data_IF_857686861171
#
_entry.id   IF_857686861171
#
_cell.length_a   1.000
_cell.length_b   1.000
_cell.length_c   1.000
_cell.angle_alpha   90.00
_cell.angle_beta   90.00
_cell.angle_gamma   90.00
#
_symmetry.space_group_name_H-M   'P 1'
#
loop_
_entity.id
_entity.type
_entity.pdbx_description
1 polymer ?
#
# COMPACT_ATOMS: atom_id res chain seq x y z
N UNK A 1 32.92 33.73 -58.91
CA UNK A 1 33.85 34.78 -58.64
C UNK A 1 33.42 35.92 -58.77
N UNK A 2 33.70 36.64 -58.48
CA UNK A 2 33.12 38.15 -58.36
C UNK A 2 31.77 38.78 -58.08
N UNK A 3 31.62 39.31 -57.54
CA UNK A 3 30.34 40.49 -56.86
C UNK A 3 31.41 41.67 -57.84
N UNK A 4 30.37 43.02 -57.81
CA UNK A 4 30.05 44.34 -57.13
C UNK A 4 28.76 44.47 -56.90
N UNK A 5 27.93 44.99 -55.79
CA UNK A 5 28.06 46.07 -54.59
C UNK A 5 27.59 47.57 -55.50
N UNK A 6 26.56 48.10 -54.89
CA UNK A 6 26.07 49.56 -54.32
C UNK A 6 25.30 50.36 -55.22
N UNK A 7 24.33 51.29 -54.89
CA UNK A 7 24.03 51.95 -53.97
C UNK A 7 23.24 52.54 -54.58
N UNK A 8 21.50 53.44 -53.34
CA UNK A 8 21.62 53.97 -52.94
C UNK A 8 19.99 54.01 -51.94
N UNK A 9 19.77 54.03 -50.73
CA UNK A 9 19.68 55.19 -49.77
C UNK A 9 18.78 56.25 -49.95
N UNK A 10 17.84 56.68 -49.13
CA UNK A 10 17.52 57.37 -48.71
C UNK A 10 16.22 57.55 -48.10
N UNK A 11 15.53 57.42 -46.49
CA UNK A 11 15.63 58.77 -45.53
C UNK A 11 14.38 58.79 -44.94
N UNK A 12 14.08 59.12 -43.81
CA UNK A 12 13.21 59.82 -43.30
C UNK A 12 12.77 58.80 -42.12
N UNK A 13 13.21 59.00 -40.89
CA UNK A 13 13.29 59.93 -39.73
C UNK A 13 11.67 60.21 -39.01
N UNK A 14 11.47 59.73 -37.58
CA UNK A 14 12.33 59.34 -36.59
C UNK A 14 11.70 59.35 -35.09
N UNK A 15 12.71 58.44 -34.17
CA UNK A 15 13.24 58.69 -33.10
C UNK A 15 11.97 59.44 -32.17
N UNK A 16 12.07 58.48 -30.79
CA UNK A 16 12.91 58.29 -29.37
C UNK A 16 12.93 57.52 -28.93
N UNK A 17 13.94 56.51 -28.28
CA UNK A 17 14.98 56.93 -27.75
C UNK A 17 14.77 56.09 -26.14
N UNK A 18 15.30 55.53 -25.50
CA UNK A 18 16.87 55.01 -25.14
C UNK A 18 16.95 53.72 -24.70
N UNK A 19 18.18 53.01 -24.93
CA UNK A 19 18.73 51.96 -24.31
C UNK A 19 19.14 51.77 -22.88
N UNK A 20 19.45 51.13 -22.33
CA UNK A 20 20.52 50.32 -22.00
C UNK A 20 20.67 48.74 -21.65
N UNK A 21 22.02 48.66 -22.17
CA UNK A 21 22.49 46.57 -22.42
C UNK A 21 23.18 46.70 -20.76
N UNK A 22 23.06 45.61 -19.96
CA UNK A 22 24.17 45.19 -19.82
C UNK A 22 23.92 43.74 -19.46
N UNK A 23 24.45 42.25 -18.99
CA UNK A 23 24.36 41.18 -19.26
C UNK A 23 24.10 40.72 -18.08
N UNK A 24 23.78 38.75 -18.12
CA UNK A 24 23.72 38.05 -17.03
C UNK A 24 22.69 37.97 -15.63
N UNK A 25 22.26 37.27 -15.93
CA UNK A 25 21.94 35.63 -15.11
C UNK A 25 21.00 34.96 -15.58
N UNK A 26 21.40 33.77 -15.95
CA UNK A 26 20.23 32.28 -16.17
C UNK A 26 19.51 32.44 -14.82
N UNK A 27 17.97 31.91 -15.01
CA UNK A 27 16.82 31.80 -14.01
C UNK A 27 16.00 30.60 -15.02
N UNK A 28 15.85 29.55 -14.78
CA UNK A 28 14.32 28.82 -15.74
C UNK A 28 13.92 29.18 -14.66
N UNK A 29 12.35 29.55 -15.14
CA UNK A 29 11.17 29.21 -14.28
C UNK A 29 10.27 28.23 -14.97
N UNK A 30 10.16 27.28 -14.22
CA UNK A 30 9.56 26.26 -15.12
C UNK A 30 7.93 26.70 -14.93
N UNK A 31 7.05 25.89 -15.82
CA UNK A 31 5.52 26.47 -15.89
C UNK A 31 5.15 25.59 -14.61
N UNK A 32 4.63 26.54 -13.75
CA UNK A 32 3.44 25.87 -13.08
C UNK A 32 2.16 25.75 -13.70
N UNK A 33 1.52 24.43 -14.06
CA UNK A 33 0.04 24.20 -14.30
C UNK A 33 -1.10 24.60 -12.89
N UNK A 34 -1.89 26.32 -13.65
CA UNK A 34 -2.26 26.01 -12.05
C UNK A 34 -4.09 25.36 -12.74
N UNK A 35 -4.32 24.83 -11.67
CA UNK A 35 -5.40 24.00 -11.56
C UNK A 35 -6.29 24.30 -10.63
N UNK A 36 -6.90 25.77 -10.80
CA UNK A 36 -8.21 26.20 -10.15
C UNK A 36 -9.03 26.61 -11.07
N UNK A 37 -10.45 25.58 -11.30
CA UNK A 37 -12.09 25.43 -11.27
C UNK A 37 -12.41 24.07 -11.71
N UNK A 38 -13.13 23.57 -10.45
CA UNK A 38 -14.11 22.81 -10.27
C UNK A 38 -14.57 23.10 -8.91
N UNK A 39 -15.14 24.16 -8.26
CA UNK A 39 -15.78 24.44 -7.40
C UNK A 39 -17.27 24.52 -7.88
N UNK A 40 -18.26 24.21 -7.54
CA UNK A 40 -19.91 24.62 -8.34
C UNK A 40 -20.17 23.00 -8.66
N UNK A 41 -20.33 22.26 -8.04
CA UNK A 41 -21.81 21.07 -8.38
C UNK A 41 -21.87 20.57 -6.67
N UNK A 42 -22.89 21.22 -6.36
CA UNK A 42 -23.08 21.32 -5.09
C UNK A 42 -23.63 19.48 -4.60
N UNK A 43 -23.29 19.61 -3.37
CA UNK A 43 -24.24 18.57 -1.92
C UNK A 43 -23.95 17.66 -1.89
N UNK A 44 -22.89 16.73 -1.93
CA UNK A 44 -22.62 15.45 -1.17
C UNK A 44 -22.57 15.43 0.70
N UNK A 45 -23.69 14.91 0.93
CA UNK A 45 -23.85 14.94 2.19
C UNK A 45 -23.15 14.67 3.20
N UNK A 46 -23.07 15.81 4.25
CA UNK A 46 -22.22 15.35 5.33
C UNK A 46 -21.76 13.69 5.63
N UNK A 47 -20.65 13.43 5.83
CA UNK A 47 -20.50 11.96 6.59
C UNK A 47 -21.33 11.79 7.37
N UNK A 48 -22.57 10.61 7.14
CA UNK A 48 -22.88 10.20 8.06
C UNK A 48 -22.36 9.99 9.49
N UNK A 49 -22.34 10.90 10.31
CA UNK A 49 -22.30 10.49 11.61
C UNK A 49 -22.40 9.04 11.84
N UNK A 50 -21.56 8.06 12.12
CA UNK A 50 -21.65 7.17 12.67
C UNK A 50 -22.17 6.85 14.01
N UNK A 51 -23.65 6.73 14.09
CA UNK A 51 -24.91 6.60 15.09
C UNK A 51 -23.78 5.98 16.56
N UNK A 52 -23.85 7.39 17.33
CA UNK A 52 -23.15 6.33 18.65
C UNK A 52 -24.45 5.40 19.46
N UNK A 53 -23.35 4.64 19.52
CA UNK A 53 -24.19 2.97 19.85
C UNK A 53 -24.71 3.51 20.96
N UNK A 54 -26.51 3.21 21.32
CA UNK A 54 -27.28 3.10 22.46
C UNK A 54 -27.03 2.64 23.68
N UNK A 55 -26.04 1.97 24.07
CA UNK A 55 -25.69 1.07 25.01
C UNK A 55 -24.52 1.63 25.32
N UNK A 56 -24.36 1.21 26.98
CA UNK A 56 -23.64 1.81 28.02
C UNK A 56 -21.98 0.44 27.96
N UNK A 57 -21.30 1.26 26.33
CA UNK A 57 -20.41 -0.27 26.71
C UNK A 57 -19.77 -0.93 27.29
N UNK A 58 -19.20 -2.15 27.17
CA UNK A 58 -18.41 -3.04 27.86
C UNK A 58 -17.06 -2.69 28.28
N UNK A 59 -17.18 -2.92 29.76
CA UNK A 59 -15.43 -2.68 30.29
C UNK A 59 -15.20 -3.92 30.15
N UNK A 60 -13.76 -3.60 29.71
CA UNK A 60 -12.42 -5.11 29.69
C UNK A 60 -11.74 -4.59 30.63
N UNK A 61 -11.09 -5.09 32.11
CA UNK A 61 -10.60 -4.94 32.79
C UNK A 61 -8.54 -4.75 32.39
N UNK A 62 -8.04 -3.54 32.95
CA UNK A 62 -7.16 -3.72 32.25
C UNK A 62 -6.76 -2.86 30.93
N UNK A 63 -8.13 -2.60 30.25
CA UNK A 63 -7.90 -1.58 28.69
C UNK A 63 -8.89 -0.15 29.23
N UNK A 64 -8.49 0.49 28.21
CA UNK A 64 -8.83 2.27 28.18
C UNK A 64 -10.44 2.24 27.53
N UNK A 65 -10.42 1.75 26.85
CA UNK A 65 -11.62 1.65 25.55
C UNK A 65 -12.43 0.40 25.92
N UNK A 66 -13.78 0.63 25.68
CA UNK A 66 -14.81 -0.33 25.81
C UNK A 66 -15.46 -0.68 24.15
N UNK A 67 -15.85 -2.04 24.59
CA UNK A 67 -16.68 -2.82 23.38
C UNK A 67 -17.75 -2.64 23.69
N UNK A 68 -18.95 -2.17 22.09
CA UNK A 68 -20.30 -1.45 22.26
C UNK A 68 -20.58 -2.87 21.00
N UNK A 69 -22.08 -2.91 20.90
CA UNK A 69 -22.70 -3.44 20.14
C UNK A 69 -24.11 -2.60 19.32
N UNK A 70 -23.37 -3.08 17.97
CA UNK A 70 -24.47 -1.96 17.14
C UNK A 70 -25.26 -2.90 16.26
N UNK A 71 -26.80 -2.89 16.42
CA UNK A 71 -27.58 -3.50 16.28
C UNK A 71 -28.00 -3.70 14.75
N UNK A 72 -27.22 -2.59 14.08
CA UNK A 72 -28.09 -2.05 12.97
C UNK A 72 -28.75 -1.34 12.92
N UNK A 73 -29.91 -0.44 12.11
CA UNK A 73 -31.00 -0.15 11.84
C UNK A 73 -32.06 -1.08 11.74
N UNK A 74 -33.53 -1.23 12.81
CA UNK A 74 -34.53 -2.43 12.66
C UNK A 74 -34.96 -2.35 11.42
N UNK A 75 -34.66 -2.84 10.71
CA UNK A 75 -35.61 -3.07 9.45
C UNK A 75 -35.21 -5.08 8.86
N UNK A 76 -36.48 -5.48 9.36
CA UNK A 76 -36.61 -7.04 9.05
C UNK A 76 -36.15 -7.27 7.56
N UNK A 77 -34.75 -7.71 7.83
CA UNK A 77 -34.40 -8.60 6.81
C UNK A 77 -33.69 -9.75 7.64
N UNK A 78 -34.25 -10.80 6.40
CA UNK A 78 -33.89 -12.56 6.03
C UNK A 78 -32.43 -12.65 6.58
N UNK A 79 -32.18 -12.82 7.62
CA UNK A 79 -30.87 -12.96 7.92
C UNK A 79 -29.89 -11.93 9.20
N UNK A 80 -31.17 -11.55 9.60
CA UNK A 80 -30.99 -10.63 11.16
C UNK A 80 -30.54 -12.04 12.18
N UNK A 81 -28.50 -11.92 12.87
CA UNK A 81 -28.56 -12.88 13.91
C UNK A 81 -29.55 -12.77 15.08
N UNK A 82 -29.76 -13.56 15.69
CA UNK A 82 -30.41 -13.74 16.61
C UNK A 82 -29.80 -13.26 17.87
N UNK A 83 -30.50 -12.65 19.06
CA UNK A 83 -29.73 -12.18 20.64
C UNK A 83 -28.63 -13.11 20.68
N UNK A 84 -28.85 -14.30 20.63
CA UNK A 84 -28.24 -15.31 21.52
C UNK A 84 -26.80 -15.19 20.60
N UNK A 85 -26.64 -15.30 19.35
CA UNK A 85 -25.00 -15.46 18.76
C UNK A 85 -24.73 -14.22 19.04
N UNK A 86 -25.37 -12.20 18.92
CA UNK A 86 -24.93 -11.38 19.36
C UNK A 86 -24.47 -11.57 20.72
N UNK A 87 -24.55 -11.57 21.46
CA UNK A 87 -23.91 -12.34 22.90
C UNK A 87 -23.23 -12.93 22.97
N UNK A 88 -23.06 -14.68 22.19
CA UNK A 88 -21.96 -15.03 22.09
C UNK A 88 -20.74 -14.38 21.07
N UNK A 89 -21.34 -13.39 20.61
CA UNK A 89 -19.79 -12.94 19.80
C UNK A 89 -19.75 -11.60 20.61
N UNK A 90 -19.74 -11.59 21.27
CA UNK A 90 -19.49 -10.08 22.12
C UNK A 90 -18.76 -10.56 23.61
N UNK A 91 -19.14 -12.16 24.11
CA UNK A 91 -18.61 -12.29 24.84
C UNK A 91 -17.19 -13.14 24.29
N UNK A 92 -16.95 -13.59 23.15
CA UNK A 92 -16.31 -13.87 22.38
C UNK A 92 -15.08 -13.22 22.37
N UNK A 93 -15.44 -11.95 21.85
CA UNK A 93 -14.62 -10.29 21.88
C UNK A 93 -13.92 -10.23 23.01
N UNK A 94 -15.13 -9.99 24.16
CA UNK A 94 -14.20 -9.82 25.70
C UNK A 94 -13.18 -10.74 25.70
N UNK A 95 -13.63 -11.75 25.66
CA UNK A 95 -12.67 -13.34 26.21
C UNK A 95 -11.81 -13.19 25.47
N UNK A 96 -11.22 -12.73 24.35
CA UNK A 96 -10.35 -12.44 23.49
C UNK A 96 -9.09 -11.74 23.61
N UNK A 97 -10.15 -10.29 23.89
CA UNK A 97 -9.46 -9.12 24.43
C UNK A 97 -8.86 -9.57 26.06
N UNK A 98 -9.30 -10.81 26.76
CA UNK A 98 -8.79 -10.57 27.94
C UNK A 98 -7.90 -11.87 28.04
N UNK A 99 -7.82 -12.19 26.99
CA UNK A 99 -6.40 -13.47 26.35
C UNK A 99 -5.44 -12.71 26.11
N UNK A 100 -5.30 -11.42 25.21
CA UNK A 100 -4.26 -10.64 24.69
C UNK A 100 -3.86 -10.13 25.75
N UNK A 101 -4.79 -9.44 26.69
CA UNK A 101 -3.69 -8.72 27.92
C UNK A 101 -3.04 -9.95 28.56
N UNK A 102 -3.74 -10.99 28.92
CA UNK A 102 -2.62 -12.19 29.81
C UNK A 102 -1.78 -12.48 29.04
N UNK A 103 -1.35 -12.35 27.78
CA UNK A 103 -0.30 -12.75 26.86
C UNK A 103 0.21 -11.82 26.12
N UNK A 104 0.08 -10.24 26.39
CA UNK A 104 0.38 -8.74 26.21
C UNK A 104 1.84 -8.87 25.08
N UNK A 105 2.88 -9.63 25.94
CA UNK A 105 4.25 -9.34 24.95
C UNK A 105 4.18 -10.27 23.81
N UNK A 106 3.20 -11.53 24.05
CA UNK A 106 3.46 -11.86 22.42
C UNK A 106 2.67 -11.39 21.57
N UNK A 107 1.83 -10.20 21.77
CA UNK A 107 1.04 -9.21 21.04
C UNK A 107 1.64 -8.30 20.55
N UNK A 108 2.51 -7.49 20.20
CA UNK A 108 3.59 -6.66 20.22
C UNK A 108 2.98 -5.68 19.80
N UNK A 109 2.01 -5.11 18.81
CA UNK A 109 1.31 -4.48 18.08
C UNK A 109 -0.21 -3.84 18.98
N UNK A 110 -0.47 -4.89 19.65
CA UNK A 110 -1.78 -4.89 21.02
C UNK A 110 -1.40 -4.31 21.40
N UNK A 111 -0.18 -4.43 22.37
CA UNK A 111 0.51 -4.32 23.72
C UNK A 111 1.36 -2.44 23.28
N UNK A 112 1.69 -2.52 22.35
CA UNK A 112 1.89 -0.73 21.40
C UNK A 112 0.64 0.02 21.56
N UNK A 113 -0.61 -0.39 21.16
CA UNK A 113 -2.01 0.23 20.82
C UNK A 113 -2.92 0.63 22.09
N UNK A 114 -2.43 -0.56 22.88
CA UNK A 114 -3.33 -0.29 24.14
C UNK A 114 -2.47 0.62 24.96
N UNK A 115 -1.07 1.00 25.24
CA UNK A 115 -0.04 1.52 25.80
C UNK A 115 -0.05 2.96 25.09
N UNK A 116 -0.34 3.33 24.45
CA UNK A 116 -0.43 4.48 23.60
C UNK A 116 -2.38 4.93 23.37
N UNK A 117 -2.58 4.41 23.88
CA UNK A 117 -4.60 4.83 24.05
C UNK A 117 -4.93 5.17 22.49
N UNK A 118 -4.68 4.18 21.50
CA UNK A 118 -4.55 4.28 19.86
C UNK A 118 -6.21 4.01 19.24
N UNK A 119 -7.09 3.34 20.44
CA UNK A 119 -7.98 2.58 20.29
C UNK A 119 -8.98 4.21 21.26
N UNK A 120 -10.59 4.39 20.53
CA UNK A 120 -11.52 4.71 21.36
C UNK A 120 -12.32 3.64 21.66
N UNK A 121 -12.66 2.83 20.96
CA UNK A 121 -13.73 2.20 20.98
C UNK A 121 -13.84 1.02 20.11
N UNK A 122 -14.13 -0.56 20.58
CA UNK A 122 -14.80 -1.70 19.42
C UNK A 122 -15.85 -1.70 19.33
N UNK A 123 -16.39 -1.83 17.97
CA UNK A 123 -17.73 -1.95 18.05
C UNK A 123 -18.54 -3.50 17.55
N UNK A 124 -19.01 -4.06 18.03
CA UNK A 124 -19.02 -5.15 17.36
C UNK A 124 -20.57 -5.32 16.82
N UNK A 125 -20.74 -5.83 15.41
CA UNK A 125 -22.08 -5.63 14.38
C UNK A 125 -22.36 -6.49 13.56
N UNK A 126 -23.49 -7.33 12.90
CA UNK A 126 -23.68 -8.09 12.30
C UNK A 126 -23.16 -8.45 11.62
N UNK A 127 -22.94 -7.37 10.42
CA UNK A 127 -22.04 -7.07 9.41
C UNK A 127 -20.96 -6.05 9.32
N UNK A 128 -20.01 -6.02 9.17
CA UNK A 128 -19.26 -4.99 8.86
C UNK A 128 -18.72 -4.68 7.41
N UNK A 129 -19.26 -3.55 7.10
CA UNK A 129 -19.45 -3.43 5.29
C UNK A 129 -18.67 -2.03 5.13
N UNK A 130 -18.24 -1.81 4.21
CA UNK A 130 -17.41 -0.73 3.75
C UNK A 130 -18.80 0.19 3.03
N UNK A 131 -18.47 1.42 2.36
CA UNK A 131 -19.43 2.44 2.08
C UNK A 131 -19.90 1.90 0.35
N UNK A 132 -18.88 0.89 -0.30
CA UNK A 132 -19.70 0.26 -1.36
C UNK A 132 -20.36 -1.10 -0.91
N UNK A 133 -20.70 -1.39 0.20
CA UNK A 133 -21.87 -2.28 0.65
C UNK A 133 -21.25 -3.84 0.36
N UNK A 134 -19.31 -3.88 0.61
CA UNK A 134 -18.64 -5.08 0.67
C UNK A 134 -18.36 -5.27 2.22
N UNK A 135 -18.65 -6.72 2.44
CA UNK A 135 -18.57 -7.20 3.56
C UNK A 135 -16.91 -7.32 4.28
N UNK A 136 -16.91 -7.17 5.83
CA UNK A 136 -15.51 -7.09 6.03
C UNK A 136 -15.55 -8.12 7.60
N UNK A 137 -14.56 -9.51 7.70
CA UNK A 137 -14.28 -9.38 9.06
C UNK A 137 -13.99 -8.03 9.87
N UNK A 138 -13.19 -7.48 9.71
CA UNK A 138 -12.59 -6.34 10.53
C UNK A 138 -12.48 -5.21 9.66
N UNK A 139 -12.95 -3.75 10.39
CA UNK A 139 -12.56 -2.79 9.63
C UNK A 139 -12.06 -1.47 11.04
N UNK A 140 -11.00 -1.34 10.22
CA UNK A 140 -9.95 -0.03 11.36
C UNK A 140 -10.07 1.40 10.72
N UNK A 141 -11.16 2.23 11.61
CA UNK A 141 -11.85 3.34 11.29
C UNK A 141 -11.50 4.65 11.95
N UNK A 142 -10.39 5.70 11.40
CA UNK A 142 -10.09 6.82 11.80
C UNK A 142 -11.41 7.72 12.95
N UNK A 143 -11.14 8.47 13.71
CA UNK A 143 -11.92 9.09 14.76
C UNK A 143 -12.03 10.51 14.01
N UNK A 144 -12.58 10.85 14.25
CA UNK A 144 -12.02 13.03 14.45
C UNK A 144 -11.15 13.49 14.94
N UNK A 145 -10.94 12.32 16.82
CA UNK A 145 -9.33 13.18 17.13
C UNK A 145 -8.28 12.41 16.84
N UNK A 146 -7.37 12.95 16.28
CA UNK A 146 -6.04 12.86 15.27
C UNK A 146 -5.42 11.89 16.88
N UNK A 147 -4.77 10.77 16.33
CA UNK A 147 -4.15 9.37 17.30
C UNK A 147 -5.40 8.47 18.09
N UNK A 148 -6.42 8.57 17.46
CA UNK A 148 -7.27 7.52 17.93
C UNK A 148 -8.36 6.82 16.28
N UNK A 149 -8.53 5.66 16.98
CA UNK A 149 -9.09 4.57 15.60
C UNK A 149 -10.45 4.21 16.75
N UNK A 150 -10.86 3.51 15.80
CA UNK A 150 -12.30 2.81 16.02
C UNK A 150 -11.99 1.23 14.99
N UNK A 151 -12.29 -0.03 15.84
CA UNK A 151 -12.00 -1.30 15.51
C UNK A 151 -14.06 -1.99 15.54
N UNK A 152 -14.01 -1.99 13.97
CA UNK A 152 -15.41 -2.91 14.02
C UNK A 152 -15.16 -4.32 13.27
N UNK A 153 -15.89 -4.92 14.13
CA UNK A 153 -15.67 -6.60 14.29
C UNK A 153 -16.73 -7.11 13.64
N UNK A 154 -17.02 -8.27 12.63
CA UNK A 154 -18.25 -8.61 11.81
C UNK A 154 -18.63 -9.68 12.80
N UNK A 155 -19.72 -9.93 13.52
CA UNK A 155 -20.40 -11.20 14.19
C UNK A 155 -20.48 -12.39 12.84
N UNK A 156 -20.65 -12.25 11.73
CA UNK A 156 -21.28 -12.92 11.10
C UNK A 156 -19.93 -13.93 10.06
N UNK A 157 -18.51 -12.97 10.35
CA UNK A 157 -17.41 -13.05 9.98
C UNK A 157 -17.10 -14.46 11.19
N UNK A 158 -16.80 -14.24 12.61
CA UNK A 158 -16.32 -14.80 13.20
C UNK A 158 -17.67 -15.89 13.48
N UNK A 159 -19.06 -16.20 13.56
CA UNK A 159 -19.18 -17.14 12.97
C UNK A 159 -19.32 -17.91 12.20
N UNK A 160 -19.01 -17.80 10.68
CA UNK A 160 -18.65 -18.23 9.88
C UNK A 160 -17.24 -18.64 9.32
N UNK A 161 -16.61 -18.35 10.31
CA UNK A 161 -15.33 -18.73 10.76
C UNK A 161 -14.50 -19.68 11.62
N UNK A 162 -15.95 -20.15 12.47
CA UNK A 162 -15.91 -21.13 13.70
C UNK A 162 -15.04 -20.29 14.59
N UNK A 163 -15.38 -19.21 14.92
CA UNK A 163 -14.38 -18.86 15.95
C UNK A 163 -15.49 -18.11 17.48
N UNK A 164 -17.03 -18.62 17.44
CA UNK A 164 -17.51 -18.16 18.51
C UNK A 164 -17.21 -18.93 19.21
N UNK A 165 -16.95 -18.71 20.75
CA UNK A 165 -16.61 -19.18 22.08
C UNK A 165 -15.15 -19.80 21.53
N UNK A 166 -14.28 -19.51 21.06
CA UNK A 166 -13.42 -19.68 21.06
C UNK A 166 -12.12 -18.67 21.14
N UNK A 167 -12.02 -17.83 22.26
CA UNK A 167 -11.23 -17.00 22.02
C UNK A 167 -9.70 -16.48 22.30
N UNK A 168 -8.86 -17.52 21.98
CA UNK A 168 -7.57 -18.49 22.22
C UNK A 168 -7.44 -18.63 20.90
N UNK A 169 -8.34 -19.13 20.11
CA UNK A 169 -8.21 -19.46 18.44
C UNK A 169 -8.40 -18.13 17.67
N UNK A 170 -9.30 -17.12 18.09
CA UNK A 170 -9.50 -15.99 17.46
C UNK A 170 -8.67 -14.85 18.14
N UNK A 171 -7.73 -14.89 18.97
CA UNK A 171 -6.77 -13.92 19.69
C UNK A 171 -5.77 -13.77 18.50
N UNK A 172 -4.72 -14.94 17.89
CA UNK A 172 -4.14 -14.30 16.85
C UNK A 172 -4.40 -14.02 15.52
N UNK A 173 -5.69 -14.26 15.42
CA UNK A 173 -6.37 -13.35 14.23
C UNK A 173 -6.93 -11.87 14.27
N UNK A 174 -7.26 -11.65 15.52
CA UNK A 174 -7.72 -9.92 16.19
C UNK A 174 -6.48 -9.73 16.55
N UNK A 175 -5.71 -9.73 16.93
CA UNK A 175 -4.07 -9.25 17.27
C UNK A 175 -3.57 -9.19 15.75
N UNK A 176 -3.34 -9.20 14.55
CA UNK A 176 -2.94 -8.98 13.32
C UNK A 176 -3.56 -7.68 12.81
N UNK A 177 -4.49 -7.12 13.86
CA UNK A 177 -5.81 -6.22 13.54
C UNK A 177 -4.92 -4.99 13.76
N UNK A 178 -4.12 -5.18 14.75
CA UNK A 178 -3.64 -3.86 15.75
C UNK A 178 -2.76 -3.33 14.63
N UNK A 179 -2.30 -4.21 13.49
CA UNK A 179 -1.44 -3.35 12.76
C UNK A 179 -2.40 -2.04 12.15
N UNK A 180 -3.37 -2.00 11.91
CA UNK A 180 -4.06 -1.41 11.32
C UNK A 180 -4.06 -0.34 12.27
N UNK A 181 -4.85 -0.82 13.61
CA UNK A 181 -4.88 0.32 14.25
C UNK A 181 -3.97 1.25 14.45
N UNK A 182 -2.61 0.80 14.70
CA UNK A 182 -1.42 1.19 15.08
C UNK A 182 -0.90 2.30 13.83
N UNK A 183 -0.88 1.69 12.63
CA UNK A 183 -1.10 2.51 11.27
C UNK A 183 -2.11 3.65 10.91
N UNK A 184 -3.03 3.54 11.50
CA UNK A 184 -4.18 4.57 10.67
C UNK A 184 -4.15 5.59 11.81
N UNK A 185 -3.88 5.29 13.64
CA UNK A 185 -3.73 6.47 14.37
C UNK A 185 -2.59 6.88 14.91
N UNK A 186 -1.40 6.87 13.93
CA UNK A 186 -0.20 7.19 13.39
C UNK A 186 -0.42 8.58 12.74
N UNK A 187 0.16 9.52 13.91
CA UNK A 187 -0.14 10.76 13.33
C UNK A 187 1.24 11.59 13.09
N UNK A 188 2.28 10.96 12.97
CA UNK A 188 3.93 11.59 12.96
C UNK A 188 3.63 12.26 11.27
N UNK A 189 4.76 12.49 11.41
CA UNK A 189 5.37 13.48 9.96
C UNK A 189 5.53 11.61 8.91
N UNK A 190 5.10 11.84 7.73
CA UNK A 190 4.50 10.71 6.99
C UNK A 190 6.24 11.54 6.31
N UNK A 191 7.21 10.37 6.12
CA UNK A 191 8.15 11.10 5.33
C UNK A 191 7.76 11.10 4.10
N UNK A 192 8.12 12.06 3.26
CA UNK A 192 7.49 12.61 1.71
C UNK A 192 8.44 11.43 0.72
N UNK A 193 7.75 10.81 0.06
CA UNK A 193 8.21 9.71 -1.01
C UNK A 193 9.14 10.80 -2.13
N UNK A 194 10.08 10.72 -2.15
CA UNK A 194 10.95 11.10 -3.13
C UNK A 194 10.12 10.54 -4.19
N UNK A 195 9.28 11.60 -5.38
CA UNK A 195 8.95 10.94 -6.55
C UNK A 195 10.16 11.54 -7.80
N UNK A 196 10.99 10.65 -8.22
CA UNK A 196 11.49 10.62 -9.53
C UNK A 196 10.13 11.06 -10.57
N UNK A 197 10.90 11.39 -11.28
CA UNK A 197 9.50 11.39 -13.03
C UNK A 197 9.54 10.17 -13.26
N UNK A 198 8.33 9.73 -14.41
CA UNK A 198 8.33 8.57 -15.14
C UNK A 198 7.91 8.97 -16.05
N UNK A 199 8.39 8.03 -17.28
CA UNK A 199 8.03 8.15 -18.41
C UNK A 199 6.92 7.58 -18.91
N UNK A 200 5.74 8.10 -18.69
CA UNK A 200 4.73 6.71 -18.91
C UNK A 200 4.16 7.06 -20.20
N UNK A 201 4.47 8.18 -21.00
CA UNK A 201 3.84 8.00 -22.29
C UNK A 201 4.37 6.67 -23.13
N UNK A 202 5.67 6.64 -23.20
CA UNK A 202 6.55 5.93 -23.87
C UNK A 202 7.23 4.02 -22.77
N UNK A 203 5.98 3.85 -22.01
CA UNK A 203 6.05 3.15 -20.78
C UNK A 203 4.96 1.55 -22.46
N UNK A 204 5.97 0.68 -22.51
CA UNK A 204 5.57 -0.61 -23.58
C UNK A 204 4.71 -1.47 -22.76
N UNK A 205 3.42 -0.92 -22.07
CA UNK A 205 2.84 -2.30 -22.02
C UNK A 205 2.11 -3.07 -22.59
N UNK A 206 1.91 -4.46 -22.30
CA UNK A 206 1.42 -5.84 -23.40
C UNK A 206 0.01 -6.25 -22.76
N UNK A 207 -0.72 -6.40 -23.63
CA UNK A 207 -2.04 -6.99 -23.12
C UNK A 207 -1.85 -8.67 -22.70
N UNK A 208 -2.83 -8.50 -21.60
CA UNK A 208 -2.41 -10.08 -21.10
C UNK A 208 -2.33 -11.53 -21.83
N UNK A 209 -3.31 -11.03 -22.61
CA UNK A 209 -3.43 -12.47 -24.32
C UNK A 209 -1.86 -12.52 -24.82
N UNK A 210 -1.37 -11.37 -24.87
CA UNK A 210 0.01 -10.99 -25.62
C UNK A 210 1.13 -11.59 -25.06
N UNK A 211 0.60 -11.33 -23.62
CA UNK A 211 2.35 -11.58 -22.48
C UNK A 211 2.05 -13.11 -22.68
N UNK A 212 1.64 -13.63 -22.69
CA UNK A 212 1.38 -15.34 -22.65
C UNK A 212 1.59 -15.94 -23.56
N UNK A 213 1.66 -15.81 -25.21
CA UNK A 213 2.11 -15.73 -25.86
C UNK A 213 3.71 -15.65 -26.33
N UNK A 214 4.10 -14.60 -25.68
CA UNK A 214 5.43 -14.37 -25.90
C UNK A 214 6.41 -14.96 -24.98
N UNK A 215 7.47 -15.49 -26.17
CA UNK A 215 9.01 -16.03 -25.59
C UNK A 215 9.38 -15.40 -24.25
N UNK A 216 10.44 -16.56 -23.67
CA UNK A 216 11.51 -16.41 -22.54
C UNK A 216 11.89 -14.65 -22.29
N UNK A 217 12.70 -14.65 -23.99
CA UNK A 217 13.43 -13.65 -23.95
C UNK A 217 13.09 -11.92 -24.18
N UNK A 218 11.83 -12.54 -24.79
CA UNK A 218 10.95 -10.82 -25.40
C UNK A 218 10.24 -11.05 -23.81
N UNK A 219 10.32 -11.59 -22.89
CA UNK A 219 9.26 -10.98 -21.75
C UNK A 219 10.47 -10.20 -20.77
N UNK A 220 11.64 -10.86 -20.92
CA UNK A 220 12.98 -9.92 -20.32
C UNK A 220 12.71 -8.56 -21.24
N UNK A 221 13.10 -8.57 -22.17
CA UNK A 221 13.14 -7.00 -22.89
C UNK A 221 12.26 -6.34 -22.57
N UNK A 222 10.91 -6.70 -22.68
CA UNK A 222 9.92 -6.09 -22.31
C UNK A 222 10.37 -5.20 -20.55
N UNK A 223 10.56 -6.21 -19.45
CA UNK A 223 10.53 -6.15 -18.49
C UNK A 223 11.73 -5.06 -18.59
N UNK A 224 12.70 -5.01 -19.32
CA UNK A 224 13.90 -4.20 -19.24
C UNK A 224 13.42 -2.70 -19.53
N UNK A 225 13.02 -2.72 -20.69
CA UNK A 225 12.31 -1.02 -21.42
C UNK A 225 11.13 -0.43 -20.17
N UNK A 226 10.23 -1.73 -19.61
CA UNK A 226 9.78 -0.98 -17.99
C UNK A 226 10.68 -0.58 -17.11
N UNK A 227 11.92 -1.16 -17.09
CA UNK A 227 12.57 -0.61 -15.71
C UNK A 227 13.34 0.75 -15.98
N UNK A 228 13.25 1.59 -17.31
CA UNK A 228 13.84 2.48 -17.91
C UNK A 228 12.81 3.41 -18.00
N UNK A 229 11.47 2.92 -18.25
CA UNK A 229 9.97 4.23 -18.50
C UNK A 229 9.04 3.69 -16.86
N UNK A 230 9.20 2.84 -16.22
CA UNK A 230 8.00 2.90 -15.52
C UNK A 230 7.91 2.20 -13.97
N UNK A 231 8.76 0.87 -13.99
CA UNK A 231 8.82 -0.43 -13.01
C UNK A 231 9.86 0.66 -11.94
N UNK A 232 9.58 1.00 -11.05
CA UNK A 232 11.10 1.15 -10.10
C UNK A 232 10.51 -0.04 -9.11
N UNK A 233 12.57 0.18 -8.31
CA UNK A 233 12.83 -0.78 -7.47
C UNK A 233 13.90 -0.58 -6.37
N UNK A 234 13.15 0.85 -6.35
CA UNK A 234 13.88 1.73 -5.37
C UNK A 234 13.22 2.41 -4.14
N UNK A 235 13.90 2.17 -2.60
CA UNK A 235 13.34 2.92 -1.57
C UNK A 235 12.62 4.17 -1.35
N UNK A 236 11.37 4.90 -1.98
CA UNK A 236 11.07 6.21 -2.42
C UNK A 236 11.23 6.93 -0.98
N UNK A 237 11.24 6.31 0.04
CA UNK A 237 11.27 6.56 1.34
C UNK A 237 13.02 6.53 2.34
N UNK A 238 13.81 6.44 1.24
CA UNK A 238 15.27 6.13 1.90
C UNK A 238 15.51 5.51 3.53
N UNK A 239 14.15 4.51 3.54
CA UNK A 239 14.32 3.62 4.78
C UNK A 239 15.90 2.67 5.11
N UNK A 240 16.04 2.06 4.02
CA UNK A 240 17.31 1.75 3.52
C UNK A 240 18.70 2.43 3.78
N UNK A 241 18.84 3.86 3.91
CA UNK A 241 20.14 4.63 3.68
C UNK A 241 20.74 4.51 5.11
N UNK A 242 22.15 4.23 4.93
CA UNK A 242 22.59 3.74 6.50
C UNK A 242 22.37 2.69 7.19
N UNK A 243 21.84 1.62 6.95
CA UNK A 243 21.01 0.47 7.14
C UNK A 243 21.83 -0.76 6.69
N UNK A 244 22.24 -1.49 7.74
CA UNK A 244 23.34 -3.15 7.29
C UNK A 244 22.17 -4.00 6.58
N UNK A 245 22.99 -4.72 5.64
CA UNK A 245 21.94 -5.37 4.82
C UNK A 245 22.34 -7.01 5.24
N UNK A 246 21.36 -7.64 5.05
CA UNK A 246 21.79 -9.54 5.21
C UNK A 246 22.73 -10.14 4.31
N UNK A 247 23.53 -10.91 4.59
CA UNK A 247 24.13 -12.08 4.26
C UNK A 247 23.08 -12.72 3.42
N UNK A 248 23.51 -13.22 2.10
CA UNK A 248 22.50 -14.20 1.47
C UNK A 248 22.33 -15.60 2.61
N UNK A 249 20.92 -15.92 2.92
CA UNK A 249 20.40 -17.27 3.31
C UNK A 249 21.22 -17.35 4.49
N UNK A 250 22.06 -16.42 5.80
CA UNK A 250 21.94 -16.43 6.78
C UNK A 250 21.29 -14.79 7.88
N UNK A 251 21.06 -14.99 8.84
CA UNK A 251 20.59 -14.20 9.76
C UNK A 251 21.93 -12.98 9.93
N UNK A 252 23.37 -13.07 9.35
CA UNK A 252 24.36 -11.80 9.67
C UNK A 252 24.22 -11.33 8.61
N UNK A 253 24.05 -9.61 9.75
CA UNK A 253 24.02 -8.44 9.19
C UNK A 253 25.39 -7.56 8.59
N UNK A 254 25.71 -7.38 7.70
CA UNK A 254 27.10 -6.57 6.94
C UNK A 254 26.75 -5.21 7.22
N UNK A 255 27.24 -4.82 7.74
CA UNK A 255 27.36 -2.90 7.80
C UNK A 255 27.69 -2.19 6.34
N UNK A 256 26.44 -1.48 6.01
CA UNK A 256 27.51 -0.64 5.14
C UNK A 256 28.67 -0.10 4.58
N UNK A 257 29.10 -0.04 3.32
CA UNK A 257 30.77 0.47 2.96
C UNK A 257 30.24 1.74 2.82
N UNK A 258 29.14 2.40 2.62
CA UNK A 258 28.74 3.69 1.79
C UNK A 258 27.31 3.84 1.99
N UNK A 259 26.92 4.83 2.62
CA UNK A 259 25.24 5.64 2.78
C UNK A 259 24.24 4.64 2.06
N UNK A 260 24.68 4.61 0.46
CA UNK A 260 23.61 3.91 -0.53
C UNK A 260 23.97 2.18 -0.79
N UNK A 261 24.96 2.07 -0.01
CA UNK A 261 25.06 0.27 -0.48
C UNK A 261 23.94 -0.42 -0.55
N UNK A 262 23.34 -0.52 0.37
CA UNK A 262 21.90 -1.02 0.81
C UNK A 262 21.18 -1.48 -0.03
N UNK A 263 20.60 0.21 -0.31
CA UNK A 263 19.67 0.31 -1.52
C UNK A 263 19.93 0.35 -2.69
N UNK A 264 21.14 0.14 -3.39
CA UNK A 264 21.79 -0.42 -4.43
C UNK A 264 21.89 -1.90 -4.44
N UNK A 265 22.59 -2.58 -2.79
CA UNK A 265 22.24 -3.99 -3.32
C UNK A 265 20.85 -4.66 -3.43
N UNK A 266 20.12 -3.63 -2.67
CA UNK A 266 18.72 -4.56 -2.53
C UNK A 266 17.64 -4.26 -4.16
N UNK A 267 17.96 -3.00 -4.35
CA UNK A 267 17.49 -3.04 -5.85
C UNK A 267 18.06 -4.04 -7.41
N UNK A 268 19.40 -4.16 -7.43
CA UNK A 268 20.10 -5.01 -7.90
C UNK A 268 19.20 -6.93 -7.60
N UNK A 269 18.87 -7.08 -6.18
CA UNK A 269 18.25 -8.46 -6.38
C UNK A 269 17.10 -8.38 -6.50
N UNK A 270 16.44 -7.19 -6.46
CA UNK A 270 15.02 -7.09 -6.79
C UNK A 270 15.11 -7.15 -8.21
N UNK A 271 15.52 -6.39 -9.22
CA UNK A 271 15.70 -6.38 -10.60
C UNK A 271 16.06 -8.00 -11.31
N UNK A 272 17.06 -8.60 -10.33
CA UNK A 272 17.29 -10.09 -10.67
C UNK A 272 15.99 -10.84 -10.81
N UNK A 273 15.54 -10.90 -8.87
CA UNK A 273 14.17 -11.54 -9.11
C UNK A 273 12.97 -11.47 -10.42
N UNK A 274 12.45 -9.79 -10.41
CA UNK A 274 11.90 -9.87 -11.18
C UNK A 274 11.90 -10.29 -12.89
N UNK A 275 13.08 -10.31 -12.89
CA UNK A 275 13.90 -10.78 -14.52
C UNK A 275 13.37 -12.63 -14.46
N UNK A 276 13.58 -13.12 -13.39
CA UNK A 276 13.53 -14.45 -13.37
C UNK A 276 12.12 -14.87 -13.88
N UNK A 277 11.09 -14.50 -12.74
CA UNK A 277 9.82 -14.24 -12.99
C UNK A 277 9.27 -14.29 -14.11
N UNK A 278 9.95 -13.05 -15.19
CA UNK A 278 9.14 -13.11 -16.28
C UNK A 278 9.80 -14.41 -17.23
N UNK A 279 11.12 -14.50 -17.02
CA UNK A 279 11.80 -15.05 -17.79
C UNK A 279 11.78 -17.01 -17.99
N UNK A 280 11.69 -17.36 -17.08
CA UNK A 280 11.16 -18.88 -16.51
C UNK A 280 10.03 -19.33 -16.70
N UNK A 281 9.72 -20.07 -17.22
CA UNK A 281 8.72 -21.01 -17.53
C UNK A 281 7.41 -21.34 -16.55
N UNK A 282 8.41 -21.62 -15.47
CA UNK A 282 7.69 -22.28 -14.22
C UNK A 282 6.73 -21.40 -13.86
N UNK A 283 7.09 -20.22 -13.45
CA UNK A 283 6.60 -18.97 -13.26
C UNK A 283 5.46 -18.37 -14.13
N UNK A 284 5.05 -18.53 -15.48
CA UNK A 284 4.08 -18.69 -15.88
C UNK A 284 2.93 -19.74 -16.05
N UNK A 285 3.13 -20.67 -15.48
CA UNK A 285 2.76 -22.31 -15.39
C UNK A 285 2.17 -21.86 -13.45
N UNK A 286 2.86 -21.63 -13.29
CA UNK A 286 2.04 -21.64 -11.75
C UNK A 286 2.09 -20.25 -11.02
N UNK A 287 2.54 -19.18 -11.59
CA UNK A 287 2.14 -17.86 -10.77
C UNK A 287 1.76 -17.02 -11.66
N UNK A 288 0.48 -17.31 -13.35
CA UNK A 288 0.71 -16.18 -14.47
C UNK A 288 0.10 -15.05 -14.54
N UNK A 289 -0.60 -14.46 -13.15
CA UNK A 289 -0.53 -13.25 -12.42
C UNK A 289 0.32 -12.14 -12.39
N UNK A 290 1.64 -13.16 -11.61
CA UNK A 290 2.71 -12.46 -11.52
C UNK A 290 3.71 -12.16 -12.70
N UNK A 291 3.76 -12.68 -13.93
CA UNK A 291 4.38 -12.61 -15.03
C UNK A 291 3.31 -11.43 -16.28
N UNK A 292 1.92 -11.44 -16.11
CA UNK A 292 1.18 -10.55 -16.94
C UNK A 292 1.17 -9.51 -15.75
N UNK A 293 1.14 -9.24 -14.77
CA UNK A 293 0.71 -8.38 -14.03
C UNK A 293 2.40 -7.31 -13.63
N UNK A 294 3.14 -7.97 -14.35
CA UNK A 294 4.57 -7.28 -14.42
C UNK A 294 4.72 -6.45 -15.57
N UNK A 295 4.21 -7.39 -17.03
CA UNK A 295 4.38 -7.02 -17.85
C UNK A 295 3.21 -5.85 -18.81
N UNK A 296 2.17 -5.63 -17.57
CA UNK A 296 0.82 -5.37 -18.29
C UNK A 296 0.45 -4.00 -17.72
N UNK A 297 1.82 -3.84 -16.56
CA UNK A 297 1.76 -2.09 -16.06
C UNK A 297 1.04 -1.75 -14.86
N UNK A 298 0.55 -3.23 -14.64
CA UNK A 298 -0.24 -3.37 -13.55
C UNK A 298 0.65 -3.18 -11.82
N UNK A 299 1.92 -4.01 -11.92
CA UNK A 299 3.18 -3.10 -11.05
C UNK A 299 3.99 -2.47 -11.27
N UNK A 300 3.81 -0.61 -10.41
CA UNK A 300 4.56 0.17 -11.10
C UNK A 300 6.19 0.91 -9.61
N UNK A 301 6.28 -0.72 -8.99
CA UNK A 301 7.08 -0.39 -7.84
C UNK A 301 7.35 -1.64 -7.03
N UNK A 302 8.07 -2.18 -7.09
CA UNK A 302 8.95 -3.42 -6.06
C UNK A 302 10.21 -3.19 -5.57
N UNK A 303 9.96 -3.05 -3.85
CA UNK A 303 11.35 -2.54 -4.00
C UNK A 303 11.44 -3.22 -1.97
N UNK A 304 12.49 -3.37 -1.76
CA UNK A 304 13.15 -3.03 0.24
C UNK A 304 12.55 -2.48 0.57
N UNK A 305 12.28 -2.10 1.82
CA UNK A 305 12.12 -0.88 3.02
C UNK A 305 12.52 -1.39 4.31
N UNK A 306 12.79 -0.51 5.02
CA UNK A 306 12.84 -1.04 6.49
C UNK A 306 11.91 -0.09 7.18
N UNK A 307 10.95 -1.17 7.76
CA UNK A 307 9.72 -0.94 8.59
C UNK A 307 9.90 -1.63 9.58
N UNK A 308 10.08 -1.20 10.58
CA UNK A 308 10.50 -1.81 12.15
C UNK A 308 9.12 -2.20 12.77
N UNK A 309 8.22 -0.88 12.65
CA UNK A 309 6.66 -1.02 12.90
C UNK A 309 5.79 -1.55 12.04
N UNK A 310 6.17 -2.26 11.29
CA UNK A 310 5.03 -3.11 10.57
C UNK A 310 5.32 -4.55 10.48
N UNK A 311 4.18 -5.29 10.89
CA UNK A 311 4.53 -6.87 11.28
C UNK A 311 4.38 -7.88 9.96
N UNK A 312 4.16 -6.97 8.75
CA UNK A 312 4.14 -8.09 7.55
C UNK A 312 5.37 -8.34 6.96
N UNK A 313 5.49 -9.65 6.67
CA UNK A 313 7.15 -9.64 5.59
C UNK A 313 6.91 -9.11 4.26
N UNK A 314 6.18 -9.51 3.31
CA UNK A 314 5.91 -8.22 2.33
C UNK A 314 4.08 -7.47 2.41
N UNK A 315 4.00 -6.52 1.46
CA UNK A 315 2.93 -5.91 1.29
C UNK A 315 2.51 -5.66 0.13
N UNK A 316 1.91 -6.06 -0.76
CA UNK A 316 1.01 -5.05 -1.81
C UNK A 316 0.18 -4.01 -1.19
N UNK A 317 0.42 -2.91 -2.19
CA UNK A 317 -0.46 -1.69 -2.30
C UNK A 317 -0.79 -1.28 -4.13
N UNK A 318 -2.41 -1.10 -3.72
CA UNK A 318 -3.10 -0.84 -4.99
C UNK A 318 -3.14 0.72 -4.66
N UNK A 319 -3.21 1.37 -5.90
CA UNK A 319 -3.47 3.03 -5.53
C UNK A 319 -4.70 2.54 -5.09
N UNK A 320 -5.62 3.93 -5.00
CA UNK A 320 -7.24 4.56 -5.24
C UNK A 320 -7.77 4.60 -6.66
N UNK A 321 -8.82 4.17 -7.37
CA UNK A 321 -9.23 4.46 -8.65
C UNK A 321 -8.93 5.89 -8.84
N UNK A 322 -8.76 7.01 -8.25
CA UNK A 322 -9.26 8.24 -8.76
C UNK A 322 -6.75 8.84 -8.83
N UNK A 323 -6.46 7.77 -8.51
CA UNK A 323 -5.05 7.79 -9.00
C UNK A 323 -4.71 6.97 -10.02
N UNK A 324 -5.38 6.04 -10.36
CA UNK A 324 -4.83 5.75 -11.89
C UNK A 324 -4.19 6.32 -12.70
N UNK A 325 -3.73 5.82 -13.96
CA UNK A 325 -2.36 6.63 -14.27
C UNK A 325 -3.06 6.67 -15.99
N UNK A 326 -2.66 7.21 -17.20
CA UNK A 326 -2.32 6.82 -18.48
C UNK A 326 -0.85 6.14 -19.11
N UNK A 327 -0.81 5.34 -19.49
CA UNK A 327 0.30 4.54 -20.05
C UNK A 327 0.60 4.17 -21.58
N UNK A 328 1.41 4.46 -21.48
CA UNK A 328 1.79 4.15 -23.04
C UNK A 328 0.52 4.74 -24.59
N UNK A 329 1.08 4.29 -25.47
CA UNK A 329 -0.05 4.76 -26.61
C UNK A 329 -0.50 3.58 -26.98
N UNK A 330 -2.11 3.40 -27.52
CA UNK A 330 -3.18 4.80 -27.19
C UNK A 330 -2.94 5.30 -25.94
N UNK A 331 -2.72 4.60 -24.91
CA UNK A 331 -3.04 4.99 -23.43
C UNK A 331 -3.71 4.58 -23.08
N UNK A 332 -3.76 3.31 -21.87
CA UNK A 332 -4.44 2.61 -21.10
C UNK A 332 -4.21 3.29 -20.12
N UNK A 333 -5.90 3.36 -19.56
CA UNK A 333 -5.89 3.82 -17.74
C UNK A 333 -5.12 2.67 -16.96
N UNK A 334 -4.07 2.40 -15.75
CA UNK A 334 -3.84 1.50 -14.92
C UNK A 334 -4.24 1.95 -13.71
N UNK A 335 -4.62 1.07 -12.45
CA UNK A 335 -4.30 1.67 -11.61
C UNK A 335 -3.51 0.65 -10.55
N UNK A 336 -2.44 1.20 -10.47
CA UNK A 336 -0.96 1.12 -10.03
C UNK A 336 -0.97 0.13 -8.68
N UNK A 337 -0.31 -0.85 -8.48
CA UNK A 337 0.13 -1.53 -7.55
C UNK A 337 1.50 -1.43 -7.06
N UNK A 338 1.73 -1.15 -5.79
CA UNK A 338 3.95 -1.22 -5.33
C UNK A 338 3.88 -2.51 -4.28
N UNK A 339 4.64 -2.92 -4.61
CA UNK A 339 5.29 -4.41 -3.43
C UNK A 339 6.32 -4.09 -2.96
N UNK A 340 5.47 -3.76 -1.54
CA UNK A 340 7.19 -3.32 -0.53
C UNK A 340 7.28 -4.98 0.35
N UNK A 341 8.56 -4.95 0.60
CA UNK A 341 9.33 -5.99 1.17
C UNK A 341 10.37 -6.18 2.46
N UNK A 342 9.77 -6.55 3.22
CA UNK A 342 10.10 -5.53 4.61
C UNK A 342 11.23 -6.31 4.97
N UNK A 343 12.89 -5.71 4.89
CA UNK A 343 13.61 -6.21 5.55
C UNK A 343 14.22 -6.98 6.13
N UNK A 344 13.93 -6.46 7.62
CA UNK A 344 13.88 -7.79 8.47
C UNK A 344 12.94 -8.93 8.85
N UNK A 345 11.49 -8.77 8.05
CA UNK A 345 10.87 -9.63 8.57
C UNK A 345 10.79 -11.25 8.11
N UNK A 346 10.39 -12.28 8.98
CA UNK A 346 10.38 -13.25 8.47
C UNK A 346 8.80 -13.60 7.85
N UNK A 347 8.91 -14.97 7.17
CA UNK A 347 7.19 -14.98 6.68
C UNK A 347 6.89 -15.57 7.69
N UNK A 348 5.30 -15.55 7.86
CA UNK A 348 4.41 -15.83 9.12
C UNK A 348 3.83 -17.14 8.21
N UNK A 349 3.25 -18.26 9.37
CA UNK A 349 3.09 -19.66 8.69
C UNK A 349 1.81 -19.62 7.66
N UNK A 350 0.80 -18.74 7.98
CA UNK A 350 0.17 -18.00 6.76
C UNK A 350 0.29 -17.83 5.99
N UNK A 351 1.47 -16.74 5.42
CA UNK A 351 1.91 -16.14 4.17
C UNK A 351 2.16 -17.39 3.55
N UNK A 352 1.70 -16.82 1.78
CA UNK A 352 2.08 -18.02 0.98
C UNK A 352 3.01 -18.30 0.58
N UNK A 353 4.17 -17.82 0.36
CA UNK A 353 5.36 -17.90 0.45
C UNK A 353 6.43 -18.53 1.68
N UNK A 354 5.63 -18.50 2.85
CA UNK A 354 6.48 -19.35 4.06
C UNK A 354 7.03 -20.26 4.09
N UNK A 355 6.72 -21.16 3.19
CA UNK A 355 7.97 -22.58 3.28
C UNK A 355 8.95 -22.54 1.79
N UNK A 356 8.81 -21.09 1.23
CA UNK A 356 10.12 -20.84 -0.13
C UNK A 356 11.05 -19.85 1.06
N UNK A 357 10.43 -19.16 1.73
CA UNK A 357 11.45 -18.05 2.83
C UNK A 357 12.42 -18.83 4.06
N UNK A 358 12.27 -20.49 4.09
CA UNK A 358 12.63 -21.02 5.07
C UNK A 358 12.87 -20.16 6.73
N UNK A 359 12.09 -19.60 7.25
CA UNK A 359 12.27 -18.76 8.33
C UNK A 359 13.26 -17.83 8.11
N UNK A 360 14.02 -17.25 6.77
CA UNK A 360 15.09 -16.33 6.76
C UNK A 360 14.28 -14.85 7.12
N UNK A 361 15.14 -13.61 7.44
CA UNK A 361 14.22 -12.63 7.25
C UNK A 361 14.29 -12.40 5.56
N UNK A 362 13.32 -11.41 4.81
CA UNK A 362 13.62 -11.08 3.57
C UNK A 362 14.17 -10.86 2.94
N UNK A 363 15.33 -9.87 3.84
CA UNK A 363 16.80 -9.29 3.25
C UNK A 363 17.23 -10.47 2.98
N UNK A 364 17.61 -11.49 3.73
CA UNK A 364 18.31 -12.74 3.61
C UNK A 364 17.93 -13.95 2.13
N UNK A 365 17.16 -13.47 1.41
CA UNK A 365 16.49 -14.20 0.94
C UNK A 365 17.24 -14.33 -0.61
N UNK A 366 17.53 -15.76 -1.07
CA UNK A 366 18.32 -15.66 -2.44
C UNK A 366 17.01 -15.24 -3.03
N UNK A 367 17.93 -15.07 -4.71
CA UNK A 367 17.56 -14.87 -5.64
C UNK A 367 15.78 -15.23 -6.32
N UNK A 368 16.37 -16.90 -5.68
CA UNK A 368 15.39 -17.71 -6.31
C UNK A 368 14.05 -17.55 -5.19
N UNK A 369 14.74 -17.47 -3.95
CA UNK A 369 13.45 -17.21 -3.15
C UNK A 369 12.62 -16.04 -3.20
N UNK A 370 13.64 -15.06 -3.21
CA UNK A 370 12.80 -13.23 -3.51
C UNK A 370 11.84 -13.64 -4.95
N UNK A 371 12.41 -13.73 -5.81
CA UNK A 371 11.08 -14.05 -7.06
C UNK A 371 9.88 -15.27 -6.79
N UNK A 372 10.29 -16.08 -6.12
CA UNK A 372 9.00 -16.99 -5.61
C UNK A 372 8.12 -16.02 -4.40
N UNK A 373 8.64 -15.52 -3.05
CA UNK A 373 7.66 -14.65 -2.95
C UNK A 373 7.42 -13.78 -3.37
N UNK A 374 7.93 -12.36 -4.65
CA UNK A 374 7.36 -11.27 -5.14
C UNK A 374 6.02 -12.25 -6.13
N UNK A 375 6.71 -13.12 -6.65
CA UNK A 375 5.72 -13.94 -7.81
C UNK A 375 4.01 -14.30 -6.64
N UNK A 376 4.32 -15.24 -5.72
CA UNK A 376 3.07 -15.69 -4.94
C UNK A 376 2.22 -13.95 -4.23
N UNK A 377 3.17 -13.20 -3.90
CA UNK A 377 2.61 -12.27 -2.70
C UNK A 377 1.58 -11.49 -4.49
N UNK A 378 2.12 -11.11 -5.52
CA UNK A 378 1.69 -10.53 -6.57
C UNK A 378 0.22 -11.42 -6.98
N UNK A 379 0.31 -12.66 -7.46
CA UNK A 379 -0.52 -13.78 -7.39
C UNK A 379 -1.83 -13.54 -6.68
N UNK A 380 -1.65 -13.27 -5.49
CA UNK A 380 -2.66 -13.15 -4.70
C UNK A 380 -2.91 -11.76 -4.34
N UNK A 381 -2.25 -11.03 -4.24
CA UNK A 381 -2.34 -9.91 -3.09
C UNK A 381 -2.90 -8.69 -4.03
N UNK A 382 -2.99 -8.77 -5.44
CA UNK A 382 -3.22 -7.31 -5.94
C UNK A 382 -4.83 -7.07 -6.55
N UNK A 383 -5.28 -8.76 -6.40
CA UNK A 383 -6.70 -8.45 -6.66
C UNK A 383 -7.00 -8.61 -5.18
N UNK A 384 -7.25 -8.54 -3.90
CA UNK A 384 -7.68 -8.63 -2.59
C UNK A 384 -7.68 -7.38 -2.49
N UNK A 385 -6.69 -6.75 -2.33
CA UNK A 385 -6.28 -5.09 -2.01
C UNK A 385 -7.28 -4.59 -2.65
N UNK A 386 -7.05 -4.45 -4.63
CA UNK A 386 -7.90 -3.23 -5.25
C UNK A 386 -9.28 -3.91 -5.02
N UNK A 387 -9.59 -5.13 -4.05
CA UNK A 387 -10.91 -5.35 -3.81
C UNK A 387 -11.08 -4.85 -2.28
N UNK A 388 -10.18 -4.86 -1.05
CA UNK A 388 -10.23 -4.79 0.10
C UNK A 388 -11.12 -3.76 1.04
N UNK A 389 -11.72 -3.15 0.08
CA UNK A 389 -12.17 -1.41 0.81
C UNK A 389 -11.15 -1.05 1.55
N UNK A 390 -10.22 -0.99 2.25
CA UNK A 390 -8.97 -0.48 3.16
C UNK A 390 -8.92 1.29 2.33
N UNK A 391 -8.34 0.49 0.78
CA UNK A 391 -7.95 1.67 -0.23
C UNK A 391 -8.78 2.91 -0.58
N UNK A 392 -10.48 2.41 -0.31
CA UNK A 392 -11.17 3.43 -0.77
C UNK A 392 -11.79 3.99 0.52
N UNK A 393 -11.27 3.93 1.57
CA UNK A 393 -11.97 4.18 2.90
C UNK A 393 -10.78 4.91 3.27
N UNK A 394 -9.35 4.62 3.07
CA UNK A 394 -7.99 5.36 3.38
C UNK A 394 -8.22 7.08 2.41
N UNK A 395 -8.94 6.82 1.31
CA UNK A 395 -8.98 8.40 0.49
C UNK A 395 -10.31 9.34 1.10
N UNK A 396 -10.73 8.71 1.89
CA UNK A 396 -12.15 9.47 2.07
C UNK A 396 -11.57 9.69 4.02
N UNK A 397 -11.07 9.32 4.19
CA UNK A 397 -10.73 9.61 5.87
C UNK A 397 -8.97 10.12 6.16
N UNK A 398 -8.47 10.30 4.75
CA UNK A 398 -7.55 11.57 5.39
C UNK A 398 -8.11 12.68 5.44
N UNK A 399 -7.50 13.59 6.22
CA UNK A 399 -7.47 15.13 6.91
C UNK A 399 -6.95 15.17 5.51
N UNK A 400 -7.44 16.52 4.82
CA UNK A 400 -7.04 17.54 3.89
C UNK A 400 -5.74 18.21 3.97
#
# INVERSE_FOLDING_TARGET
MVVPIRQGLSVGAWMRKSLLVLRFVVAAAGFAVDVHAAEAAHNGEPAREFRQPSESGHQIPGLSFRVFVDRGTGGVAVGALDEVEMNAALQTVRDTFSHLIQHRQNYPRFDEAVRKGMLDRIVVQPSVRNHEGKSFPFLVVRTVDPGRVRLLISVSSIKERGYLGQADRFAPVLAREFQWVVSKAETGHKSKAVSVQRDLPHAEIQADKDIRSLASDERVRFLQQLFETYIRTVDDFRSLEGQSYYEIGSTNLVAPSQPDSTAKFYDLRVREALQKIVREPVFLERTPRAVTSLLNGAIWNVTFVNIEQRDWATRTRVLPADKAVIVGQPGKLIQPAAILINLHRTAAPDDPFYADAKQLPMGALSTNQLALVIAKEIQRNIVEKSQTGHVAQDALTAPE
#
